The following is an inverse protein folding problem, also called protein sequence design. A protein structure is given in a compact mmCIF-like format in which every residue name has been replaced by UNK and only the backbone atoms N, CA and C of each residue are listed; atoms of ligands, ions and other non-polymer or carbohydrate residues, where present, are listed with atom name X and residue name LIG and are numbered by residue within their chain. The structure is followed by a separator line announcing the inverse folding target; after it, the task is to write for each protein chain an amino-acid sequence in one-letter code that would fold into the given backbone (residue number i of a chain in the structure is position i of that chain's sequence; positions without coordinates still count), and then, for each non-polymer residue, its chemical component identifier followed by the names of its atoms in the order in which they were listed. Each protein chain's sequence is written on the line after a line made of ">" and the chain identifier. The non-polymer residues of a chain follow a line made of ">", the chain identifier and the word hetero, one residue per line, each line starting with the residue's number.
data_IF_451146072835
#
_entry.id   IF_451146072835
#
_cell.length_a   1.000
_cell.length_b   1.000
_cell.length_c   1.000
_cell.angle_alpha   90.00
_cell.angle_beta   90.00
_cell.angle_gamma   90.00
#
_symmetry.space_group_name_H-M   'P 1'
#
loop_
_entity.id
_entity.type
_entity.pdbx_description
1 polymer ?
2 non-polymer ?
3 non-polymer ?
4 water ?
#
# COMPACT_ATOMS: atom_id res chain seq x y z
N UNK A 11 -7.14 -24.38 -12.46
CA UNK A 11 -7.09 -23.24 -11.49
C UNK A 11 -6.33 -22.05 -12.09
N UNK A 12 -5.68 -22.24 -13.25
CA UNK A 12 -4.95 -21.18 -14.01
C UNK A 12 -5.87 -20.52 -15.04
N UNK A 13 -7.11 -21.01 -15.23
CA UNK A 13 -8.09 -20.47 -16.20
C UNK A 13 -8.77 -19.23 -15.62
N UNK A 14 -7.99 -18.18 -15.34
CA UNK A 14 -8.45 -16.90 -14.71
C UNK A 14 -8.30 -15.73 -15.71
N UNK A 15 -7.94 -16.00 -16.97
CA UNK A 15 -8.06 -14.98 -18.04
C UNK A 15 -9.50 -14.99 -18.54
N UNK A 16 -10.11 -13.82 -18.66
CA UNK A 16 -11.55 -13.71 -18.96
C UNK A 16 -11.76 -12.81 -20.19
N UNK A 17 -12.84 -13.03 -20.94
CA UNK A 17 -13.20 -12.09 -22.00
C UNK A 17 -13.67 -10.76 -21.39
N UNK A 18 -13.36 -9.65 -22.08
CA UNK A 18 -13.76 -8.29 -21.61
C UNK A 18 -15.28 -8.21 -21.51
N UNK A 19 -16.01 -8.92 -22.37
CA UNK A 19 -17.49 -8.93 -22.43
C UNK A 19 -18.08 -9.48 -21.12
N UNK A 20 -17.31 -10.19 -20.29
CA UNK A 20 -17.79 -10.74 -18.99
C UNK A 20 -17.86 -9.68 -17.89
N UNK A 21 -17.43 -8.44 -18.18
CA UNK A 21 -17.39 -7.34 -17.20
C UNK A 21 -18.31 -6.21 -17.64
N UNK A 22 -19.05 -5.66 -16.69
CA UNK A 22 -19.80 -4.40 -16.83
C UNK A 22 -19.08 -3.38 -15.94
N UNK A 23 -18.56 -2.33 -16.56
CA UNK A 23 -17.94 -1.19 -15.84
C UNK A 23 -19.07 -0.19 -15.55
N UNK A 24 -19.44 -0.02 -14.28
CA UNK A 24 -20.74 0.59 -13.91
C UNK A 24 -20.53 1.96 -13.28
N UNK A 25 -19.57 2.10 -12.36
CA UNK A 25 -19.30 3.42 -11.71
C UNK A 25 -17.80 3.66 -11.71
N UNK A 26 -17.34 4.78 -12.29
CA UNK A 26 -15.91 5.15 -12.27
C UNK A 26 -15.57 5.70 -10.87
N UNK A 27 -14.64 5.07 -10.17
CA UNK A 27 -14.30 5.45 -8.78
C UNK A 27 -13.25 6.55 -8.79
N UNK A 28 -12.37 6.51 -9.78
CA UNK A 28 -11.33 7.52 -9.92
C UNK A 28 -10.37 7.20 -11.03
N UNK A 29 -9.44 8.13 -11.22
CA UNK A 29 -8.41 8.10 -12.27
C UNK A 29 -7.07 8.10 -11.53
N UNK A 30 -6.16 7.24 -11.98
CA UNK A 30 -4.77 7.21 -11.52
C UNK A 30 -3.88 7.72 -12.63
N UNK A 31 -2.57 7.57 -12.48
CA UNK A 31 -1.58 8.02 -13.49
C UNK A 31 -1.61 7.12 -14.73
N UNK A 32 -1.99 5.85 -14.59
CA UNK A 32 -1.81 4.80 -15.62
C UNK A 32 -3.15 4.22 -16.11
N UNK A 33 -4.27 4.69 -15.54
CA UNK A 33 -5.61 4.24 -15.96
C UNK A 33 -6.66 4.58 -14.91
N UNK A 34 -7.68 3.73 -14.81
CA UNK A 34 -8.93 4.02 -14.08
C UNK A 34 -9.23 2.86 -13.13
N UNK A 35 -10.01 3.15 -12.10
CA UNK A 35 -10.62 2.08 -11.26
C UNK A 35 -12.13 2.29 -11.33
N UNK A 36 -12.82 1.19 -11.60
CA UNK A 36 -14.29 1.12 -11.72
C UNK A 36 -14.86 0.16 -10.68
N UNK A 37 -16.03 0.44 -10.18
CA UNK A 37 -16.91 -0.57 -9.58
C UNK A 37 -17.68 -1.21 -10.73
N UNK A 38 -17.81 -2.54 -10.74
CA UNK A 38 -18.58 -3.17 -11.82
C UNK A 38 -19.08 -4.54 -11.42
N UNK A 39 -19.52 -5.30 -12.42
CA UNK A 39 -20.15 -6.60 -12.21
C UNK A 39 -19.51 -7.59 -13.16
N UNK A 40 -19.14 -8.74 -12.64
CA UNK A 40 -18.49 -9.82 -13.40
C UNK A 40 -19.46 -10.98 -13.54
N UNK A 41 -19.63 -11.49 -14.76
CA UNK A 41 -20.43 -12.72 -15.07
C UNK A 41 -21.90 -12.48 -14.73
N UNK A 42 -22.31 -11.20 -14.69
CA UNK A 42 -23.70 -10.82 -14.38
C UNK A 42 -24.07 -11.03 -12.92
N UNK A 43 -23.14 -11.46 -12.06
CA UNK A 43 -23.46 -11.98 -10.71
C UNK A 43 -22.66 -11.28 -9.61
N UNK A 44 -21.40 -10.91 -9.87
CA UNK A 44 -20.40 -10.67 -8.81
C UNK A 44 -19.93 -9.22 -8.85
N UNK A 45 -20.06 -8.55 -7.70
CA UNK A 45 -19.56 -7.19 -7.49
C UNK A 45 -18.03 -7.26 -7.52
N UNK A 46 -17.38 -6.44 -8.36
CA UNK A 46 -15.90 -6.41 -8.47
C UNK A 46 -15.40 -4.98 -8.59
N UNK A 47 -14.10 -4.79 -8.36
CA UNK A 47 -13.36 -3.60 -8.85
C UNK A 47 -12.59 -4.00 -10.09
N UNK A 48 -12.57 -3.08 -11.06
CA UNK A 48 -11.82 -3.25 -12.32
C UNK A 48 -10.79 -2.13 -12.41
N UNK A 49 -9.53 -2.49 -12.52
CA UNK A 49 -8.42 -1.53 -12.70
C UNK A 49 -7.96 -1.66 -14.15
N UNK A 50 -7.93 -0.55 -14.87
CA UNK A 50 -7.57 -0.55 -16.31
C UNK A 50 -6.17 0.04 -16.44
N UNK A 51 -5.40 -0.44 -17.41
CA UNK A 51 -4.02 0.03 -17.70
C UNK A 51 -3.98 0.53 -19.14
N UNK A 52 -3.58 1.79 -19.31
CA UNK A 52 -3.47 2.36 -20.68
C UNK A 52 -2.55 1.44 -21.47
N UNK A 53 -2.82 1.25 -22.79
CA UNK A 53 -1.91 0.53 -23.67
C UNK A 53 -0.49 1.10 -23.60
N UNK A 54 0.50 0.22 -23.47
CA UNK A 54 1.93 0.54 -23.44
C UNK A 54 2.46 0.81 -22.05
N UNK A 55 1.63 0.71 -21.01
CA UNK A 55 2.08 0.94 -19.61
C UNK A 55 2.53 -0.39 -18.98
N UNK A 56 2.18 -1.54 -19.56
CA UNK A 56 2.59 -2.85 -19.01
C UNK A 56 2.57 -3.94 -20.10
N UNK A 57 3.65 -4.70 -20.19
CA UNK A 57 3.81 -5.90 -21.06
C UNK A 57 2.80 -6.97 -20.68
N UNK A 58 1.83 -7.31 -21.56
CA UNK A 58 0.86 -8.36 -21.26
C UNK A 58 1.45 -9.71 -20.84
N UNK A 59 2.48 -10.19 -21.55
CA UNK A 59 3.13 -11.50 -21.19
C UNK A 59 3.70 -11.37 -19.76
N UNK A 60 4.58 -10.34 -19.55
CA UNK A 60 5.24 -10.14 -18.23
C UNK A 60 4.17 -10.07 -17.14
N UNK A 61 3.05 -9.41 -17.41
CA UNK A 61 1.94 -9.29 -16.45
C UNK A 61 1.36 -10.69 -16.15
N UNK A 62 1.10 -11.48 -17.19
CA UNK A 62 0.50 -12.84 -17.01
C UNK A 62 1.45 -13.72 -16.18
N UNK A 63 2.75 -13.67 -16.45
CA UNK A 63 3.75 -14.47 -15.69
C UNK A 63 3.71 -14.04 -14.21
N UNK A 64 3.68 -12.74 -13.94
CA UNK A 64 3.66 -12.23 -12.55
C UNK A 64 2.30 -12.60 -11.93
N UNK A 65 1.21 -12.51 -12.70
CA UNK A 65 -0.16 -12.84 -12.27
C UNK A 65 -0.23 -14.28 -11.77
N UNK A 66 0.52 -15.20 -12.38
CA UNK A 66 0.56 -16.63 -11.94
C UNK A 66 1.08 -16.68 -10.50
N UNK A 67 2.14 -15.93 -10.21
CA UNK A 67 2.71 -15.81 -8.84
C UNK A 67 1.65 -15.18 -7.93
N UNK A 68 1.09 -14.03 -8.32
CA UNK A 68 0.14 -13.22 -7.49
C UNK A 68 -1.13 -14.00 -7.17
N UNK A 69 -1.58 -14.89 -8.07
CA UNK A 69 -2.83 -15.68 -7.88
C UNK A 69 -2.64 -16.64 -6.70
N UNK A 70 -1.39 -17.02 -6.41
CA UNK A 70 -0.99 -17.94 -5.32
C UNK A 70 -0.96 -17.23 -3.96
N UNK A 71 -0.85 -15.90 -3.91
CA UNK A 71 -0.81 -15.14 -2.64
C UNK A 71 -2.24 -15.00 -2.10
N UNK A 72 -2.60 -15.79 -1.09
CA UNK A 72 -3.97 -15.82 -0.53
C UNK A 72 -3.90 -15.58 1.00
N UNK A 73 -4.46 -14.47 1.44
CA UNK A 73 -4.43 -14.04 2.86
C UNK A 73 -5.55 -13.04 3.12
N UNK A 74 -6.12 -13.06 4.32
CA UNK A 74 -7.30 -12.21 4.61
C UNK A 74 -6.90 -10.73 4.52
N UNK A 75 -5.61 -10.37 4.55
CA UNK A 75 -5.20 -8.93 4.53
C UNK A 75 -4.51 -8.60 3.20
N UNK A 76 -4.69 -9.43 2.17
CA UNK A 76 -4.23 -9.12 0.79
C UNK A 76 -5.47 -9.06 -0.10
N UNK A 77 -5.56 -8.05 -0.96
CA UNK A 77 -6.69 -7.97 -1.92
C UNK A 77 -6.59 -9.20 -2.84
N UNK A 78 -7.73 -9.86 -3.11
CA UNK A 78 -7.75 -11.09 -3.90
C UNK A 78 -7.88 -10.73 -5.38
N UNK A 79 -6.96 -11.23 -6.18
CA UNK A 79 -7.05 -11.19 -7.66
C UNK A 79 -8.08 -12.23 -8.08
N UNK A 80 -9.12 -11.81 -8.81
CA UNK A 80 -10.17 -12.72 -9.31
C UNK A 80 -9.90 -13.14 -10.76
N UNK A 81 -9.44 -12.22 -11.60
CA UNK A 81 -9.40 -12.47 -13.06
C UNK A 81 -8.59 -11.36 -13.73
N UNK A 82 -8.18 -11.61 -14.96
CA UNK A 82 -7.52 -10.56 -15.80
C UNK A 82 -8.06 -10.63 -17.22
N UNK A 83 -8.15 -9.47 -17.85
CA UNK A 83 -8.31 -9.39 -19.32
C UNK A 83 -6.99 -8.98 -19.93
N UNK A 84 -6.38 -9.82 -20.77
CA UNK A 84 -4.94 -9.94 -20.84
C UNK A 84 -4.56 -9.20 -22.14
N UNK A 85 -5.56 -8.82 -22.95
CA UNK A 85 -5.47 -7.99 -24.19
C UNK A 85 -5.45 -6.51 -23.79
N UNK A 86 -4.59 -5.69 -24.40
CA UNK A 86 -4.56 -4.24 -24.11
C UNK A 86 -5.89 -3.63 -24.54
N UNK A 87 -6.51 -2.71 -23.76
CA UNK A 87 -6.02 -2.33 -22.43
C UNK A 87 -6.26 -3.42 -21.38
N UNK A 88 -5.21 -3.81 -20.65
CA UNK A 88 -5.27 -4.86 -19.61
C UNK A 88 -6.30 -4.43 -18.57
N UNK A 89 -7.18 -5.35 -18.17
CA UNK A 89 -8.06 -5.14 -16.99
C UNK A 89 -7.68 -6.14 -15.90
N UNK A 90 -7.50 -5.62 -14.71
CA UNK A 90 -7.30 -6.43 -13.47
C UNK A 90 -8.63 -6.40 -12.72
N UNK A 91 -9.09 -7.56 -12.27
CA UNK A 91 -10.39 -7.69 -11.54
C UNK A 91 -10.09 -8.18 -10.14
N UNK A 92 -10.53 -7.46 -9.11
CA UNK A 92 -10.35 -7.89 -7.71
C UNK A 92 -11.66 -7.80 -6.97
N UNK A 93 -11.66 -8.29 -5.73
CA UNK A 93 -12.78 -7.96 -4.81
C UNK A 93 -12.96 -6.43 -4.76
N UNK A 94 -14.19 -6.03 -4.51
CA UNK A 94 -14.57 -4.62 -4.29
C UNK A 94 -14.37 -4.27 -2.81
N UNK A 95 -13.65 -3.18 -2.52
CA UNK A 95 -13.43 -2.69 -1.13
C UNK A 95 -14.20 -1.39 -0.93
N UNK A 96 -15.28 -1.46 -0.13
CA UNK A 96 -16.35 -0.44 -0.13
C UNK A 96 -15.86 0.96 0.25
N UNK A 97 -14.77 1.11 1.00
CA UNK A 97 -14.33 2.45 1.46
C UNK A 97 -13.14 2.96 0.65
N UNK A 98 -12.74 2.26 -0.43
CA UNK A 98 -11.67 2.75 -1.32
C UNK A 98 -10.27 2.71 -0.69
N UNK A 99 -9.39 3.60 -1.14
CA UNK A 99 -7.99 3.63 -0.65
C UNK A 99 -7.94 4.12 0.80
N UNK A 100 -7.00 3.58 1.56
CA UNK A 100 -6.76 4.05 2.93
C UNK A 100 -6.44 5.55 2.88
N UNK A 101 -5.64 5.99 1.90
CA UNK A 101 -5.28 7.42 1.86
C UNK A 101 -6.56 8.27 1.73
N UNK A 102 -7.44 7.92 0.81
CA UNK A 102 -8.71 8.69 0.67
C UNK A 102 -9.54 8.59 1.95
N UNK A 103 -9.59 7.41 2.59
CA UNK A 103 -10.37 7.20 3.81
C UNK A 103 -9.86 8.11 4.94
N UNK A 104 -8.54 8.16 5.12
CA UNK A 104 -7.93 9.01 6.16
C UNK A 104 -8.26 10.49 5.91
N UNK A 105 -8.24 10.90 4.63
CA UNK A 105 -8.46 12.30 4.19
C UNK A 105 -9.95 12.64 4.09
N UNK A 106 -10.86 11.67 4.19
CA UNK A 106 -12.29 11.87 3.97
C UNK A 106 -13.05 12.20 5.24
N UNK A 107 -14.39 12.13 5.17
CA UNK A 107 -15.29 12.60 6.25
C UNK A 107 -15.04 11.79 7.53
N UNK A 108 -14.75 10.50 7.38
CA UNK A 108 -14.58 9.58 8.54
C UNK A 108 -13.22 9.80 9.19
N UNK A 109 -12.24 10.25 8.41
CA UNK A 109 -10.85 10.29 8.86
C UNK A 109 -10.70 11.08 10.14
N UNK A 110 -11.39 12.23 10.26
CA UNK A 110 -11.18 13.12 11.41
C UNK A 110 -11.59 12.41 12.71
N UNK A 111 -12.42 11.36 12.66
CA UNK A 111 -12.90 10.68 13.89
C UNK A 111 -11.97 9.55 14.30
N UNK A 112 -11.03 9.13 13.44
CA UNK A 112 -10.11 8.03 13.78
C UNK A 112 -9.20 8.50 14.91
N UNK A 113 -9.02 7.67 15.92
CA UNK A 113 -8.03 7.94 16.98
C UNK A 113 -6.91 6.91 16.94
N UNK A 114 -5.92 7.09 17.81
CA UNK A 114 -4.73 6.19 17.75
C UNK A 114 -5.16 4.71 17.81
N UNK A 115 -6.13 4.27 18.65
CA UNK A 115 -6.42 2.84 18.65
C UNK A 115 -6.85 2.30 17.29
N UNK A 116 -7.70 3.03 16.57
CA UNK A 116 -8.15 2.59 15.21
C UNK A 116 -6.94 2.59 14.26
N UNK A 117 -6.10 3.63 14.32
CA UNK A 117 -4.99 3.79 13.36
C UNK A 117 -3.94 2.71 13.61
N UNK A 118 -3.69 2.36 14.87
CA UNK A 118 -2.73 1.28 15.21
C UNK A 118 -3.33 -0.05 14.79
N UNK A 119 -4.63 -0.27 15.00
CA UNK A 119 -5.24 -1.53 14.54
C UNK A 119 -5.13 -1.67 13.02
N UNK A 120 -5.38 -0.60 12.29
CA UNK A 120 -5.20 -0.59 10.81
C UNK A 120 -3.74 -0.92 10.47
N UNK A 121 -2.78 -0.31 11.16
CA UNK A 121 -1.34 -0.62 10.96
C UNK A 121 -1.08 -2.10 11.23
N UNK A 122 -1.67 -2.66 12.29
CA UNK A 122 -1.45 -4.09 12.64
C UNK A 122 -1.98 -4.99 11.51
N UNK A 123 -3.12 -4.62 10.92
CA UNK A 123 -3.72 -5.41 9.82
C UNK A 123 -2.79 -5.35 8.59
N UNK A 124 -2.30 -4.18 8.25
CA UNK A 124 -1.34 -4.02 7.13
C UNK A 124 -0.08 -4.86 7.40
N UNK A 125 0.46 -4.79 8.63
CA UNK A 125 1.65 -5.57 9.03
C UNK A 125 1.36 -7.05 8.89
N UNK A 126 0.13 -7.50 9.20
CA UNK A 126 -0.24 -8.93 9.06
C UNK A 126 -0.19 -9.36 7.60
N UNK A 127 -0.77 -8.59 6.69
CA UNK A 127 -0.64 -8.88 5.24
C UNK A 127 0.80 -8.87 4.79
N UNK A 128 1.57 -7.89 5.22
CA UNK A 128 2.99 -7.82 4.83
C UNK A 128 3.76 -8.97 5.48
N UNK A 129 3.38 -9.44 6.67
CA UNK A 129 4.08 -10.59 7.29
C UNK A 129 3.84 -11.81 6.41
N UNK A 130 2.66 -11.90 5.81
CA UNK A 130 2.37 -13.01 4.86
C UNK A 130 3.29 -12.89 3.65
N UNK A 131 3.37 -11.69 3.07
CA UNK A 131 4.27 -11.42 1.92
C UNK A 131 5.69 -11.83 2.32
N UNK A 132 6.10 -11.48 3.53
CA UNK A 132 7.43 -11.85 4.07
C UNK A 132 7.57 -13.36 4.14
N UNK A 133 6.59 -14.08 4.68
CA UNK A 133 6.65 -15.57 4.77
C UNK A 133 6.76 -16.20 3.38
N UNK A 134 6.15 -15.59 2.37
CA UNK A 134 6.10 -16.13 0.99
C UNK A 134 7.34 -15.67 0.20
N UNK A 135 8.28 -14.97 0.84
CA UNK A 135 9.54 -14.48 0.19
C UNK A 135 9.15 -13.64 -1.03
N UNK A 136 8.11 -12.83 -0.90
CA UNK A 136 7.66 -11.92 -1.97
C UNK A 136 8.07 -10.51 -1.55
N UNK A 137 7.90 -9.54 -2.46
CA UNK A 137 8.28 -8.12 -2.21
C UNK A 137 7.16 -7.28 -2.81
N UNK A 138 6.66 -6.31 -2.06
CA UNK A 138 5.57 -5.43 -2.52
C UNK A 138 6.12 -4.43 -3.55
N UNK A 139 7.11 -3.64 -3.12
CA UNK A 139 7.86 -2.61 -3.90
C UNK A 139 7.15 -1.26 -3.90
N UNK A 140 5.87 -1.15 -3.53
CA UNK A 140 5.23 0.18 -3.49
C UNK A 140 4.21 0.22 -2.35
N UNK A 141 4.67 -0.05 -1.15
CA UNK A 141 3.78 0.00 0.04
C UNK A 141 3.60 1.44 0.49
N UNK A 142 2.36 1.88 0.59
CA UNK A 142 1.98 3.24 1.07
C UNK A 142 0.47 3.26 1.20
N UNK A 143 -0.07 4.27 1.84
CA UNK A 143 -1.51 4.27 2.18
C UNK A 143 -2.35 4.27 0.90
N UNK A 144 -1.85 4.81 -0.22
CA UNK A 144 -2.59 4.82 -1.51
C UNK A 144 -2.81 3.37 -2.00
N UNK A 145 -1.98 2.42 -1.55
CA UNK A 145 -2.04 1.01 -2.00
C UNK A 145 -2.56 0.09 -0.89
N UNK A 146 -3.22 0.66 0.10
CA UNK A 146 -4.04 -0.10 1.07
C UNK A 146 -5.51 0.19 0.77
N UNK A 147 -6.36 -0.81 0.86
CA UNK A 147 -7.81 -0.63 0.67
C UNK A 147 -8.55 -0.89 1.97
N UNK A 148 -9.68 -0.21 2.11
CA UNK A 148 -10.51 -0.26 3.34
C UNK A 148 -11.91 -0.78 2.99
N UNK A 149 -12.41 -1.69 3.83
CA UNK A 149 -13.80 -2.18 3.74
C UNK A 149 -14.60 -1.79 4.95
N UNK A 150 -15.63 -2.57 5.26
CA UNK A 150 -16.46 -2.35 6.45
C UNK A 150 -15.67 -2.78 7.67
N UNK A 151 -16.01 -2.21 8.84
CA UNK A 151 -15.44 -2.65 10.14
C UNK A 151 -13.94 -2.34 10.16
N UNK A 152 -13.50 -1.32 9.41
CA UNK A 152 -12.09 -0.87 9.30
C UNK A 152 -11.19 -2.02 8.85
N UNK A 153 -11.71 -2.95 8.07
CA UNK A 153 -10.84 -3.99 7.46
C UNK A 153 -9.92 -3.31 6.44
N UNK A 154 -8.62 -3.56 6.55
CA UNK A 154 -7.58 -3.06 5.62
C UNK A 154 -6.95 -4.25 4.88
N UNK A 155 -6.74 -4.09 3.57
CA UNK A 155 -6.04 -5.09 2.76
C UNK A 155 -4.98 -4.42 1.92
N UNK A 156 -3.85 -5.11 1.80
CA UNK A 156 -2.71 -4.70 0.94
C UNK A 156 -3.08 -4.93 -0.53
N UNK A 157 -2.88 -3.92 -1.37
CA UNK A 157 -3.14 -3.97 -2.82
C UNK A 157 -1.88 -3.59 -3.63
N UNK A 158 -1.94 -3.84 -4.93
CA UNK A 158 -0.93 -3.36 -5.93
C UNK A 158 0.46 -3.92 -5.63
N UNK A 159 0.54 -5.01 -4.88
CA UNK A 159 1.82 -5.73 -4.62
C UNK A 159 2.39 -6.25 -5.95
N UNK A 160 3.70 -6.14 -6.14
CA UNK A 160 4.37 -6.74 -7.31
C UNK A 160 4.30 -5.89 -8.57
N UNK A 161 3.25 -5.07 -8.76
CA UNK A 161 2.98 -4.38 -10.06
C UNK A 161 4.08 -3.37 -10.40
N UNK A 162 4.66 -2.70 -9.40
CA UNK A 162 5.59 -1.57 -9.66
C UNK A 162 6.76 -2.06 -10.50
N UNK A 163 7.12 -3.34 -10.36
CA UNK A 163 8.27 -3.93 -11.09
C UNK A 163 7.99 -3.88 -12.61
N UNK A 164 6.73 -3.83 -13.04
CA UNK A 164 6.35 -3.96 -14.47
C UNK A 164 5.82 -2.65 -15.07
N UNK A 165 5.42 -1.67 -14.26
CA UNK A 165 4.72 -0.44 -14.72
C UNK A 165 5.71 0.44 -15.47
N UNK A 166 5.30 1.00 -16.61
CA UNK A 166 6.09 1.97 -17.43
C UNK A 166 5.19 3.12 -17.86
N UNK A 167 5.78 4.26 -18.25
CA UNK A 167 5.04 5.38 -18.87
C UNK A 167 4.78 5.04 -20.34
N UNK A 168 3.70 5.58 -20.89
CA UNK A 168 3.49 5.73 -22.36
C UNK A 168 3.77 7.21 -22.67
N UNK A 169 3.47 7.64 -23.91
CA UNK A 169 3.72 9.03 -24.38
C UNK A 169 2.91 10.02 -23.56
N UNK A 170 1.66 9.66 -23.25
CA UNK A 170 0.68 10.52 -22.53
C UNK A 170 1.10 10.65 -21.06
N UNK A 171 1.24 9.51 -20.36
CA UNK A 171 1.52 9.49 -18.90
C UNK A 171 2.88 10.12 -18.61
N UNK A 172 3.82 10.12 -19.57
CA UNK A 172 5.17 10.71 -19.47
C UNK A 172 5.10 12.24 -19.24
N UNK A 173 3.97 12.89 -19.55
CA UNK A 173 3.79 14.38 -19.43
C UNK A 173 3.40 14.78 -18.00
N UNK A 174 3.15 13.79 -17.12
CA UNK A 174 2.78 14.00 -15.69
C UNK A 174 4.00 14.46 -14.89
N UNK A 178 7.23 8.85 -9.26
CA UNK A 178 7.83 7.75 -8.46
C UNK A 178 7.73 8.12 -6.97
N UNK A 179 7.32 7.18 -6.09
CA UNK A 179 7.14 7.48 -4.66
C UNK A 179 8.45 7.47 -3.87
N UNK A 180 9.36 8.36 -4.26
CA UNK A 180 10.69 8.54 -3.60
C UNK A 180 10.50 8.63 -2.09
N UNK A 181 9.48 9.35 -1.63
CA UNK A 181 9.34 9.66 -0.18
C UNK A 181 9.03 8.38 0.60
N UNK A 182 8.54 7.34 -0.07
CA UNK A 182 8.18 6.05 0.59
C UNK A 182 9.28 5.01 0.42
N UNK A 183 10.31 5.29 -0.39
CA UNK A 183 11.24 4.25 -0.90
C UNK A 183 12.52 4.29 -0.06
N UNK A 184 12.96 3.12 0.42
CA UNK A 184 14.26 3.02 1.13
C UNK A 184 15.38 3.50 0.24
N UNK A 185 16.40 4.13 0.85
CA UNK A 185 17.48 4.71 0.05
C UNK A 185 18.18 3.67 -0.85
N UNK A 186 18.39 2.45 -0.38
CA UNK A 186 19.09 1.42 -1.19
C UNK A 186 18.22 1.04 -2.38
N UNK A 187 16.90 1.16 -2.24
CA UNK A 187 15.99 0.83 -3.36
C UNK A 187 15.92 1.99 -4.36
N UNK A 188 15.77 3.21 -3.86
CA UNK A 188 15.66 4.43 -4.70
C UNK A 188 16.94 4.65 -5.50
N UNK A 189 18.09 4.43 -4.86
CA UNK A 189 19.41 4.71 -5.46
C UNK A 189 19.90 3.52 -6.31
N UNK A 190 19.81 2.30 -5.81
CA UNK A 190 20.56 1.15 -6.37
C UNK A 190 19.61 0.07 -6.89
N UNK A 191 18.29 0.26 -6.76
CA UNK A 191 17.32 -0.74 -7.21
C UNK A 191 17.31 -1.98 -6.32
N UNK A 192 17.79 -1.89 -5.08
CA UNK A 192 17.81 -3.04 -4.14
C UNK A 192 16.45 -3.09 -3.42
N UNK A 193 15.45 -3.68 -4.08
CA UNK A 193 14.08 -3.84 -3.52
C UNK A 193 14.02 -5.19 -2.85
N UNK A 194 13.69 -5.19 -1.56
CA UNK A 194 13.61 -6.40 -0.74
C UNK A 194 12.48 -6.21 0.25
N UNK A 195 12.20 -7.26 1.02
CA UNK A 195 11.20 -7.14 2.10
C UNK A 195 11.64 -6.02 3.05
N UNK A 196 12.95 -5.80 3.22
CA UNK A 196 13.46 -4.78 4.16
C UNK A 196 13.21 -3.37 3.59
N UNK A 197 13.24 -3.18 2.26
CA UNK A 197 12.86 -1.87 1.70
C UNK A 197 11.35 -1.68 1.93
N UNK A 198 10.57 -2.76 1.87
CA UNK A 198 9.13 -2.65 2.22
C UNK A 198 8.97 -2.21 3.69
N UNK A 199 9.78 -2.73 4.60
CA UNK A 199 9.73 -2.32 6.03
C UNK A 199 9.97 -0.82 6.16
N UNK A 200 10.93 -0.27 5.43
CA UNK A 200 11.12 1.20 5.39
C UNK A 200 9.83 1.88 4.97
N UNK A 201 9.26 1.43 3.86
CA UNK A 201 7.95 1.94 3.36
C UNK A 201 6.89 1.92 4.46
N UNK A 202 6.80 0.82 5.19
CA UNK A 202 5.80 0.68 6.27
C UNK A 202 6.00 1.78 7.32
N UNK A 203 7.26 2.06 7.66
CA UNK A 203 7.54 3.15 8.61
C UNK A 203 6.95 4.45 8.09
N UNK A 204 7.14 4.75 6.81
CA UNK A 204 6.55 5.98 6.20
C UNK A 204 5.02 5.89 6.26
N UNK A 205 4.47 4.73 5.96
CA UNK A 205 3.01 4.52 6.06
C UNK A 205 2.53 4.84 7.49
N UNK A 206 3.29 4.46 8.53
CA UNK A 206 2.90 4.79 9.92
C UNK A 206 2.75 6.31 10.06
N UNK A 207 3.61 7.12 9.43
CA UNK A 207 3.46 8.60 9.50
C UNK A 207 2.14 8.99 8.80
N UNK A 208 1.78 8.36 7.68
CA UNK A 208 0.50 8.66 6.99
C UNK A 208 -0.65 8.37 7.95
N UNK A 209 -0.58 7.26 8.67
CA UNK A 209 -1.69 6.91 9.61
C UNK A 209 -1.78 7.96 10.73
N UNK A 210 -0.66 8.30 11.35
CA UNK A 210 -0.67 9.14 12.57
C UNK A 210 -0.93 10.61 12.22
N UNK A 211 -0.77 11.01 10.96
CA UNK A 211 -1.13 12.39 10.50
C UNK A 211 -2.46 12.38 9.76
N UNK A 212 -3.18 11.24 9.74
CA UNK A 212 -4.48 11.13 9.00
C UNK A 212 -4.26 11.53 7.54
N UNK A 213 -3.18 11.04 6.91
CA UNK A 213 -3.06 11.07 5.45
C UNK A 213 -2.10 12.11 4.92
N UNK A 214 -1.38 12.87 5.76
CA UNK A 214 -0.49 13.91 5.19
C UNK A 214 0.68 13.28 4.43
N UNK A 215 1.12 13.98 3.38
CA UNK A 215 2.33 13.61 2.61
C UNK A 215 3.52 13.68 3.55
N UNK A 216 4.40 12.64 3.51
CA UNK A 216 5.60 12.63 4.32
C UNK A 216 6.57 13.77 3.95
N UNK A 217 7.46 14.12 4.87
CA UNK A 217 8.51 15.14 4.66
C UNK A 217 7.86 16.43 4.24
N UNK A 218 6.97 17.00 5.07
CA UNK A 218 6.29 18.23 4.69
C UNK A 218 7.24 19.36 4.30
N UNK A 219 6.90 20.03 3.20
CA UNK A 219 7.66 21.18 2.69
C UNK A 219 8.86 20.78 1.88
N UNK A 220 9.17 19.49 1.77
CA UNK A 220 10.33 19.02 0.98
C UNK A 220 9.88 18.45 -0.36
N UNK A 221 10.60 18.80 -1.44
CA UNK A 221 10.45 18.13 -2.75
C UNK A 221 11.30 16.85 -2.78
N UNK A 222 11.06 16.00 -3.77
CA UNK A 222 11.70 14.67 -3.84
C UNK A 222 13.22 14.81 -3.77
N UNK A 223 13.83 15.77 -4.45
CA UNK A 223 15.32 15.86 -4.46
C UNK A 223 15.84 16.18 -3.06
N UNK A 224 15.17 17.09 -2.33
CA UNK A 224 15.55 17.48 -0.96
C UNK A 224 15.39 16.26 -0.03
N UNK A 225 14.33 15.48 -0.20
CA UNK A 225 14.12 14.29 0.67
C UNK A 225 15.30 13.35 0.46
N UNK A 226 15.64 13.05 -0.77
CA UNK A 226 16.76 12.11 -1.04
C UNK A 226 18.05 12.67 -0.45
N UNK A 227 18.33 13.95 -0.65
CA UNK A 227 19.57 14.58 -0.11
C UNK A 227 19.59 14.49 1.42
N UNK A 228 18.49 14.86 2.06
CA UNK A 228 18.43 14.92 3.55
C UNK A 228 18.51 13.52 4.15
N UNK A 229 17.71 12.59 3.65
CA UNK A 229 17.69 11.20 4.21
C UNK A 229 19.09 10.61 4.01
N UNK A 230 19.73 10.88 2.88
CA UNK A 230 21.05 10.25 2.62
C UNK A 230 22.03 10.69 3.71
N UNK A 231 21.95 11.93 4.19
CA UNK A 231 22.89 12.45 5.23
C UNK A 231 22.39 12.11 6.66
N UNK A 232 21.28 11.40 6.80
CA UNK A 232 20.85 10.88 8.12
C UNK A 232 19.55 11.49 8.63
N UNK A 233 18.94 12.41 7.90
CA UNK A 233 17.65 13.01 8.33
C UNK A 233 16.60 11.89 8.42
N UNK A 234 15.76 11.96 9.46
CA UNK A 234 14.53 11.13 9.63
C UNK A 234 13.43 12.08 10.09
N UNK A 235 12.20 11.78 9.69
CA UNK A 235 11.06 12.57 10.15
C UNK A 235 11.01 12.52 11.67
N UNK A 236 10.68 13.66 12.32
CA UNK A 236 10.46 13.71 13.76
C UNK A 236 9.09 13.13 14.12
N UNK A 237 8.83 13.05 15.42
CA UNK A 237 7.60 12.47 15.96
C UNK A 237 6.41 13.31 15.50
N UNK A 238 5.40 12.70 14.85
CA UNK A 238 4.23 13.45 14.39
C UNK A 238 3.49 14.08 15.57
N UNK A 239 2.71 15.14 15.32
CA UNK A 239 1.94 15.78 16.38
C UNK A 239 1.06 14.78 17.14
N UNK A 240 1.11 14.82 18.46
CA UNK A 240 0.31 13.97 19.39
C UNK A 240 0.66 12.49 19.29
N UNK A 241 1.60 12.09 18.42
CA UNK A 241 2.01 10.66 18.33
C UNK A 241 2.88 10.31 19.53
N UNK A 242 2.63 9.18 20.25
CA UNK A 242 3.56 8.78 21.30
C UNK A 242 4.98 8.53 20.76
N UNK A 243 5.95 8.91 21.58
CA UNK A 243 7.38 8.65 21.28
C UNK A 243 7.61 7.16 20.98
N UNK A 244 6.93 6.26 21.70
CA UNK A 244 7.10 4.80 21.52
C UNK A 244 6.72 4.37 20.10
N UNK A 245 5.73 5.00 19.47
CA UNK A 245 5.36 4.65 18.08
C UNK A 245 6.35 5.32 17.11
N UNK A 246 6.83 6.52 17.41
CA UNK A 246 7.91 7.14 16.58
C UNK A 246 9.16 6.27 16.64
N UNK A 247 9.43 5.67 17.79
CA UNK A 247 10.64 4.82 17.93
C UNK A 247 10.50 3.65 16.95
N UNK A 248 9.31 3.09 16.82
CA UNK A 248 9.07 1.97 15.87
C UNK A 248 9.33 2.46 14.43
N UNK A 249 8.86 3.65 14.09
CA UNK A 249 9.08 4.23 12.73
C UNK A 249 10.59 4.29 12.50
N UNK A 250 11.33 4.79 13.49
CA UNK A 250 12.80 4.97 13.35
C UNK A 250 13.51 3.61 13.20
N UNK A 251 13.04 2.54 13.83
CA UNK A 251 13.60 1.17 13.64
C UNK A 251 13.39 0.76 12.17
N UNK A 252 12.25 1.10 11.58
CA UNK A 252 11.96 0.80 10.16
C UNK A 252 12.90 1.57 9.24
N UNK A 253 13.46 2.70 9.70
CA UNK A 253 14.30 3.60 8.87
C UNK A 253 15.77 3.47 9.21
N UNK A 254 16.18 2.40 9.88
CA UNK A 254 17.63 2.08 9.99
C UNK A 254 18.28 2.07 8.61
N UNK A 255 19.49 2.62 8.54
CA UNK A 255 20.27 2.66 7.28
C UNK A 255 20.58 1.23 6.80
N UNK A 256 20.98 0.35 7.72
CA UNK A 256 21.33 -1.05 7.41
C UNK A 256 20.06 -1.87 7.24
N UNK A 257 19.71 -2.36 6.03
CA UNK A 257 18.40 -3.00 5.86
C UNK A 257 18.19 -4.22 6.77
N UNK A 258 19.23 -4.97 7.02
CA UNK A 258 19.13 -6.21 7.83
C UNK A 258 18.85 -5.84 9.29
N UNK A 259 19.02 -4.58 9.72
CA UNK A 259 18.75 -4.19 11.13
C UNK A 259 17.32 -3.68 11.31
N UNK A 260 16.57 -3.52 10.22
CA UNK A 260 15.13 -3.16 10.29
C UNK A 260 14.34 -4.35 10.80
N UNK A 261 13.24 -4.10 11.54
CA UNK A 261 12.42 -5.19 12.07
C UNK A 261 11.79 -6.02 10.96
N UNK A 262 11.42 -7.27 11.27
CA UNK A 262 10.54 -8.06 10.40
C UNK A 262 9.09 -7.54 10.50
N UNK A 263 8.29 -7.84 9.49
CA UNK A 263 6.82 -7.63 9.58
C UNK A 263 6.23 -8.51 10.69
N UNK A 264 6.78 -9.69 10.94
CA UNK A 264 6.27 -10.53 12.05
C UNK A 264 6.36 -9.72 13.35
N UNK A 265 7.51 -9.11 13.58
CA UNK A 265 7.74 -8.28 14.77
C UNK A 265 6.80 -7.07 14.78
N UNK A 266 6.70 -6.38 13.65
CA UNK A 266 5.84 -5.16 13.56
C UNK A 266 4.40 -5.55 13.90
N UNK A 267 3.92 -6.67 13.37
CA UNK A 267 2.52 -7.10 13.58
C UNK A 267 2.30 -7.30 15.09
N UNK A 268 3.19 -8.02 15.76
CA UNK A 268 3.05 -8.34 17.19
C UNK A 268 3.08 -7.06 18.02
N UNK A 269 4.04 -6.17 17.74
CA UNK A 269 4.20 -4.89 18.47
C UNK A 269 2.90 -4.09 18.37
N UNK A 270 2.33 -4.02 17.17
CA UNK A 270 1.17 -3.14 16.97
C UNK A 270 -0.09 -3.81 17.56
N UNK A 271 -0.24 -5.12 17.46
CA UNK A 271 -1.38 -5.85 18.05
C UNK A 271 -1.41 -5.59 19.56
N UNK A 272 -0.26 -5.58 20.22
CA UNK A 272 -0.16 -5.55 21.68
C UNK A 272 0.06 -4.14 22.21
N UNK A 273 0.09 -3.16 21.31
CA UNK A 273 0.58 -1.80 21.60
C UNK A 273 -0.01 -1.18 22.89
N UNK A 274 -1.33 -1.17 23.05
CA UNK A 274 -1.95 -0.41 24.17
C UNK A 274 -1.89 -1.16 25.51
N UNK A 275 -1.51 -2.43 25.51
CA UNK A 275 -1.28 -3.17 26.76
C UNK A 275 0.21 -3.11 27.13
N UNK A 276 1.09 -3.47 26.19
CA UNK A 276 2.52 -3.68 26.47
C UNK A 276 3.33 -2.38 26.40
N UNK A 277 2.98 -1.45 25.53
CA UNK A 277 3.89 -0.35 25.15
C UNK A 277 3.37 0.98 25.67
N UNK A 278 2.09 1.27 25.44
CA UNK A 278 1.52 2.60 25.77
C UNK A 278 0.21 2.43 26.53
N UNK A 279 0.19 1.72 27.67
CA UNK A 279 -1.04 1.60 28.44
C UNK A 279 -1.49 2.96 29.02
N UNK A 280 -0.60 3.95 29.05
CA UNK A 280 -0.89 5.32 29.56
C UNK A 280 -1.60 6.15 28.49
N UNK A 281 -1.88 5.59 27.31
CA UNK A 281 -2.59 6.32 26.23
C UNK A 281 -3.87 6.97 26.80
N UNK A 282 -4.07 8.25 26.49
CA UNK A 282 -5.40 8.87 26.61
C UNK A 282 -5.62 9.75 25.39
N UNK A 283 -6.88 9.84 24.90
CA UNK A 283 -7.17 10.67 23.74
C UNK A 283 -6.79 12.13 23.97
N UNK A 284 -6.33 12.79 22.91
CA UNK A 284 -6.04 14.23 22.91
C UNK A 284 -6.95 14.96 21.96
N UNK A 285 -6.44 15.99 21.29
CA UNK A 285 -7.21 16.80 20.31
C UNK A 285 -7.62 15.93 19.12
N UNK A 286 -6.68 15.19 18.52
CA UNK A 286 -6.87 14.52 17.21
C UNK A 286 -6.61 13.01 17.30
N UNK A 287 -5.77 12.56 18.22
CA UNK A 287 -5.42 11.12 18.30
C UNK A 287 -5.93 10.54 19.61
X LIG B 1 14.39 9.02 0.43
X LIG B 1 13.02 8.74 0.69
X LIG B 1 15.21 7.78 0.33
X LIG B 1 14.96 7.08 -0.86
X LIG C 1 -10.90 -1.69 -5.08
X LIG C 1 -10.05 -0.66 -5.36
X LIG C 1 -10.45 0.60 -5.00
X LIG C 1 -11.65 0.84 -4.41
X LIG C 1 -12.10 -1.51 -4.49
X LIG C 1 -8.12 5.58 -5.99
X LIG C 1 -7.89 6.83 -5.27
X LIG C 1 -8.67 7.94 -6.02
X LIG C 1 -8.49 9.25 -5.35
X LIG C 1 -7.10 9.68 -5.33
X LIG C 1 -9.41 10.31 -5.88
X LIG C 1 -10.14 7.59 -5.99
X LIG C 1 -10.38 6.15 -6.46
X LIG C 1 -9.52 5.17 -5.74
X LIG C 1 -9.85 3.82 -6.19
X LIG C 1 -9.53 2.92 -5.04
X LIG C 1 -9.49 1.46 -5.35
X LIG C 1 -8.51 0.83 -5.86
X LIG C 1 -12.49 -0.20 -4.15
X LIG C 1 -10.57 -2.96 -5.34
X LIG C 1 -8.79 -0.47 -5.91
X LIG C 1 -7.91 -1.37 -6.46
X LIG C 1 -8.32 -2.21 -7.51
X LIG C 1 -7.45 -3.17 -8.09
X LIG C 1 -7.78 -4.02 -9.12
X LIG C 1 -9.17 -4.14 -9.47
X LIG C 1 -6.58 -1.45 -6.06
X LIG C 1 -5.73 -2.39 -6.64
X LIG C 1 -6.13 -3.24 -7.66
X LIG C 1 -5.37 -4.20 -8.29
X LIG C 1 -4.43 -4.99 -7.69
X LIG C 1 -4.13 -4.90 -6.49
X LIG C 1 -3.84 -5.90 -8.49
X LIG C 1 -3.18 -7.09 -7.99
X LIG C 1 -4.10 -7.90 -7.06
X LIG C 1 -2.86 -7.91 -9.25
X LIG C 1 -1.88 -6.70 -7.25
#
# INVERSE_FOLDING_TARGET
>A
GSDIQTQGLAKDAWEIPRESLRLEVKLGQGCFGEVWMGTWNGTTRVAIKTLKPGTMSPEAFLQEAQVMKKLRHEKLVQLYAVVSEEPIYIVTEYMSKGSLLDFLKGETGKYLRLPQLVDMAAQIASGMAYVERMNYVHRDLRAANILVGENLVCKVADFGLARLIEDNEYTARQGAKFPIKWTAPEAALYGRFTIKSDVWSFGILLTELTTKGRVPYPGMVNREVLDQVERGYRMPCPPECPESLHDLMCQCWRKEPEERPTFEYLQAFLEDYFTSTEPQYQPGENL
>B hetero
1 EDO C1 O1 C2 O2
>C hetero
1 UCW C4 C5 C6 N1 N3 CAD CAC CAK NAJ CAY CAI CAZ CBA NAL CAM CAN NAO NAP C2 NBI CAQ CAR CAE CAF OAB CAA CBD CBE CAS NAT CAU OAG OAV CAW CBF CAH CAX
#
